data_IF_334675710344
#
_entry.id   IF_334675710344
#
_cell.length_a   1.000
_cell.length_b   1.000
_cell.length_c   1.000
_cell.angle_alpha   90.00
_cell.angle_beta   90.00
_cell.angle_gamma   90.00
#
_symmetry.space_group_name_H-M   'P 1'
#
loop_
_entity.id
_entity.type
_entity.pdbx_description
1 polymer ?
#
# COMPACT_ATOMS: atom_id res chain seq x y z
N UNK A 1 -9.01 -16.57 -7.13
CA UNK A 1 -8.34 -15.86 -8.76
C UNK A 1 -6.96 -16.17 -8.70
N UNK A 2 -6.39 -15.35 -7.84
CA UNK A 2 -4.60 -15.71 -8.02
C UNK A 2 -4.64 -16.47 -7.89
N UNK A 3 -4.86 -17.65 -7.01
CA UNK A 3 -4.36 -19.18 -6.78
C UNK A 3 -4.73 -19.72 -7.55
N UNK A 4 -6.04 -19.37 -8.58
CA UNK A 4 -6.33 -20.53 -10.03
C UNK A 4 -6.12 -20.34 -11.34
N UNK A 5 -5.57 -18.34 -11.52
CA UNK A 5 -5.36 -18.20 -12.61
C UNK A 5 -3.78 -17.76 -12.64
N UNK A 6 -2.97 -17.52 -11.65
CA UNK A 6 -1.70 -16.97 -11.19
C UNK A 6 -1.60 -15.59 -11.13
N UNK A 7 -0.74 -14.85 -10.57
CA UNK A 7 -0.77 -13.49 -10.07
C UNK A 7 0.09 -12.99 -11.36
N UNK A 8 0.59 -13.59 -12.51
CA UNK A 8 0.98 -12.81 -13.89
C UNK A 8 -0.41 -12.27 -13.90
N UNK A 9 -1.16 -13.29 -14.61
CA UNK A 9 -2.28 -13.14 -15.51
C UNK A 9 -3.43 -12.06 -14.61
N UNK A 10 -3.45 -12.08 -13.35
CA UNK A 10 -4.68 -11.53 -12.47
C UNK A 10 -3.94 -9.92 -12.49
N UNK A 11 -2.35 -9.82 -12.14
CA UNK A 11 -2.30 -8.19 -11.46
C UNK A 11 -2.35 -7.50 -13.20
N UNK A 12 -1.99 -8.62 -14.10
CA UNK A 12 -1.71 -7.74 -15.48
C UNK A 12 -3.04 -7.03 -15.82
N UNK A 13 -4.09 -8.08 -15.89
CA UNK A 13 -5.56 -7.64 -16.09
C UNK A 13 -6.33 -6.47 -15.21
N UNK A 14 -6.06 -7.01 -14.06
CA UNK A 14 -6.36 -5.32 -12.80
C UNK A 14 -5.49 -4.22 -12.93
N UNK A 15 -4.26 -4.22 -13.50
CA UNK A 15 -3.60 -3.19 -13.86
C UNK A 15 -4.29 -2.26 -15.09
N UNK A 16 -4.33 -3.11 -16.33
CA UNK A 16 -5.33 -3.13 -17.33
C UNK A 16 -6.53 -2.49 -17.10
N UNK A 17 -6.70 -2.20 -16.22
CA UNK A 17 -8.28 -1.74 -15.50
C UNK A 17 -7.86 -0.48 -15.23
N UNK A 18 -6.98 -0.51 -14.28
CA UNK A 18 -6.32 1.12 -13.63
C UNK A 18 -6.18 1.60 -14.43
N UNK A 19 -5.24 1.27 -15.73
CA UNK A 19 -4.75 2.08 -16.85
C UNK A 19 -6.39 3.07 -17.40
N UNK A 20 -7.19 2.15 -17.75
CA UNK A 20 -8.47 2.75 -18.51
C UNK A 20 -9.02 4.07 -17.29
N UNK A 21 -8.90 3.63 -15.83
CA UNK A 21 -9.39 4.19 -14.70
C UNK A 21 -9.00 5.72 -14.85
N UNK A 22 -7.14 5.37 -15.23
CA UNK A 22 -6.31 6.61 -15.12
C UNK A 22 -6.29 7.82 -16.01
N UNK A 23 -6.83 7.07 -17.41
CA UNK A 23 -7.26 7.77 -18.49
C UNK A 23 -8.44 8.35 -18.68
N UNK A 24 -10.01 7.75 -17.89
CA UNK A 24 -10.67 8.01 -17.38
C UNK A 24 -10.94 9.28 -17.20
N UNK A 25 -9.89 9.30 -15.80
CA UNK A 25 -9.52 10.58 -14.96
C UNK A 25 -9.11 11.80 -15.39
N UNK A 26 -8.08 11.20 -16.03
CA UNK A 26 -7.19 12.37 -16.71
C UNK A 26 -8.01 12.96 -17.93
N UNK A 27 -9.18 12.22 -18.10
CA UNK A 27 -10.25 13.64 -19.40
C UNK A 27 -11.66 13.66 -18.73
N UNK A 28 -11.73 13.47 -17.46
CA UNK A 28 -12.80 13.54 -16.80
C UNK A 28 -13.59 15.54 -16.94
N UNK A 29 -14.39 15.81 -17.13
CA UNK A 29 -15.40 16.80 -17.22
C UNK A 29 -16.40 16.91 -16.27
N UNK A 30 -16.79 16.05 -15.53
CA UNK A 30 -17.89 15.85 -14.53
C UNK A 30 -17.36 15.03 -13.14
N UNK A 31 -18.20 15.52 -12.13
CA UNK A 31 -17.70 15.05 -11.04
C UNK A 31 -18.24 13.00 -10.72
N UNK A 32 -19.04 13.19 -11.37
CA UNK A 32 -19.61 11.60 -11.35
C UNK A 32 -18.23 10.35 -12.64
N UNK A 33 -17.92 11.38 -13.48
CA UNK A 33 -16.59 10.50 -14.34
C UNK A 33 -15.27 10.68 -13.25
N UNK A 34 -15.31 11.92 -12.38
CA UNK A 34 -13.98 11.20 -11.99
C UNK A 34 -14.47 10.32 -10.48
N UNK A 35 -15.59 10.01 -10.29
CA UNK A 35 -15.87 9.04 -9.34
C UNK A 35 -15.83 7.95 -9.98
N UNK A 36 -16.23 7.40 -10.78
CA UNK A 36 -15.93 5.97 -11.70
C UNK A 36 -14.41 5.62 -11.88
N UNK A 37 -13.73 6.94 -12.52
CA UNK A 37 -12.45 6.90 -12.66
C UNK A 37 -11.58 6.24 -11.64
N UNK A 38 -12.29 6.87 -10.36
CA UNK A 38 -11.24 6.61 -9.47
C UNK A 38 -11.70 4.85 -8.51
N UNK A 39 -13.34 4.58 -8.90
CA UNK A 39 -13.34 3.23 -8.27
C UNK A 39 -12.46 2.27 -9.37
N UNK A 40 -12.34 2.69 -10.26
CA UNK A 40 -11.82 1.42 -11.78
C UNK A 40 -10.36 1.89 -11.51
N UNK A 41 -9.81 2.67 -10.87
CA UNK A 41 -8.03 2.53 -10.20
C UNK A 41 -8.06 1.62 -9.06
N UNK A 42 -9.17 2.36 -8.56
CA UNK A 42 -9.00 1.22 -6.63
C UNK A 42 -9.25 -0.28 -6.86
N UNK A 43 -9.90 -0.75 -7.79
CA UNK A 43 -9.92 -1.93 -8.22
C UNK A 43 -9.00 -2.57 -8.99
N UNK A 44 -8.21 -1.59 -9.97
CA UNK A 44 -7.19 -2.02 -10.94
C UNK A 44 -5.87 -1.89 -9.89
N UNK A 45 -5.50 -1.16 -9.08
CA UNK A 45 -4.89 -1.61 -8.30
C UNK A 45 -4.68 -2.19 -6.92
N UNK A 46 -5.70 -2.68 -6.63
CA UNK A 46 -6.02 -3.80 -5.36
C UNK A 46 -5.69 -5.35 -5.69
N UNK A 47 -5.36 -5.70 -6.59
CA UNK A 47 -4.41 -7.14 -6.85
C UNK A 47 -2.97 -6.48 -6.99
N UNK A 48 -2.50 -5.52 -6.83
CA UNK A 48 -0.67 -5.62 -6.83
C UNK A 48 -0.47 -5.56 -5.53
N UNK A 49 -1.20 -5.76 -4.36
CA UNK A 49 -0.63 -6.04 -2.79
C UNK A 49 -0.65 -7.16 -3.11
N UNK A 50 -1.76 -8.02 -3.30
CA UNK A 50 -1.87 -9.38 -2.88
C UNK A 50 -1.39 -10.11 -4.28
N UNK A 51 -1.12 -10.03 -5.28
CA UNK A 51 -0.30 -10.33 -6.07
C UNK A 51 1.39 -10.88 -5.85
N UNK A 52 1.65 -10.35 -5.31
CA UNK A 52 3.52 -10.31 -5.17
C UNK A 52 3.41 -11.06 -3.96
N UNK A 53 2.56 -10.80 -2.83
CA UNK A 53 2.44 -11.52 -1.48
C UNK A 53 2.28 -13.17 -2.08
N UNK A 54 1.31 -13.67 -2.86
CA UNK A 54 0.82 -14.91 -3.58
C UNK A 54 2.41 -15.56 -4.08
N UNK A 55 2.83 -14.75 -4.81
CA UNK A 55 4.19 -15.27 -5.73
C UNK A 55 5.06 -15.63 -4.80
N UNK A 56 5.45 -14.30 -4.42
CA UNK A 56 6.40 -15.08 -2.74
C UNK A 56 6.27 -16.05 -1.95
N UNK A 57 5.24 -16.14 -1.95
CA UNK A 57 4.79 -17.54 -1.18
C UNK A 57 5.33 -19.13 -1.67
N UNK A 58 5.23 -18.62 -3.34
CA UNK A 58 5.82 -19.94 -3.89
C UNK A 58 6.87 -20.06 -4.29
N UNK A 59 7.53 -19.01 -4.33
CA UNK A 59 8.52 -19.07 -5.09
C UNK A 59 10.10 -18.79 -4.33
N UNK A 60 9.72 -18.18 -3.22
CA UNK A 60 10.51 -18.01 -1.58
C UNK A 60 10.53 -18.99 -0.24
N UNK A 61 11.76 -19.19 0.41
CA UNK A 61 11.55 -19.63 1.93
C UNK A 61 11.04 -18.48 2.43
N UNK A 62 10.48 -18.62 3.89
CA UNK A 62 9.90 -17.95 4.60
C UNK A 62 10.67 -17.00 5.10
N UNK A 63 12.23 -17.04 4.88
CA UNK A 63 13.26 -15.75 5.59
C UNK A 63 13.44 -14.79 4.59
N UNK A 64 13.48 -15.28 3.02
CA UNK A 64 13.36 -14.60 2.00
C UNK A 64 11.89 -13.72 2.16
N UNK A 65 11.16 -14.18 1.78
CA UNK A 65 9.83 -13.51 1.88
C UNK A 65 9.65 -12.63 2.93
N UNK A 66 10.00 -12.62 3.85
CA UNK A 66 9.81 -11.73 4.73
C UNK A 66 10.44 -10.51 4.32
N UNK A 67 11.88 -10.55 4.11
CA UNK A 67 12.58 -9.24 3.15
C UNK A 67 11.57 -8.97 1.86
N UNK A 68 11.80 -9.89 0.85
CA UNK A 68 10.92 -9.65 0.01
C UNK A 68 9.28 -9.06 0.02
N UNK A 69 8.42 -8.71 1.20
CA UNK A 69 7.43 -8.24 1.53
C UNK A 69 7.54 -7.03 2.08
N UNK A 70 8.95 -7.03 2.68
CA UNK A 70 9.94 -5.40 3.10
C UNK A 70 10.40 -4.42 2.13
N UNK A 71 10.65 -4.94 1.13
CA UNK A 71 11.26 -4.50 -0.30
C UNK A 71 9.83 -4.22 -1.26
N UNK A 72 9.15 -4.67 -0.63
CA UNK A 72 7.63 -4.54 -1.59
C UNK A 72 6.92 -3.29 -1.05
N UNK A 73 7.25 -2.98 0.04
CA UNK A 73 6.39 -1.87 1.00
C UNK A 73 7.30 -0.81 0.95
N UNK A 74 8.45 -0.86 1.21
CA UNK A 74 9.58 -0.19 0.59
C UNK A 74 9.26 0.92 -0.75
N UNK A 75 9.28 0.10 -2.04
CA UNK A 75 8.77 0.11 -3.10
C UNK A 75 7.64 1.07 -2.96
N UNK A 76 6.66 0.80 -2.31
CA UNK A 76 4.89 1.50 -1.96
C UNK A 76 5.77 2.93 -1.46
N UNK A 77 6.25 3.32 -0.33
CA UNK A 77 6.68 3.80 0.17
C UNK A 77 7.15 5.11 -0.86
N UNK A 78 8.58 4.45 -1.48
CA UNK A 78 9.08 5.31 -2.93
C UNK A 78 8.14 6.29 -3.49
N UNK A 79 7.07 5.32 -3.81
CA UNK A 79 5.87 5.63 -4.28
C UNK A 79 4.81 6.70 -3.87
N UNK A 80 4.70 6.49 -2.46
CA UNK A 80 4.06 7.63 -1.72
C UNK A 80 5.24 8.68 -1.86
N UNK A 81 6.40 9.13 -1.56
CA UNK A 81 7.41 9.79 -1.47
C UNK A 81 7.33 10.63 -2.70
N UNK A 82 6.95 10.20 -3.58
CA UNK A 82 6.85 10.83 -5.59
C UNK A 82 5.44 10.99 -5.67
N UNK A 83 4.51 11.27 -4.77
CA UNK A 83 3.56 11.79 -4.73
C UNK A 83 3.18 13.19 -4.20
N UNK A 84 4.01 13.40 -3.18
CA UNK A 84 4.39 14.55 -2.57
C UNK A 84 5.14 15.52 -3.13
N UNK A 85 6.46 16.41 -2.74
CA UNK A 85 7.14 17.11 -3.15
C UNK A 85 6.98 17.10 -4.76
N UNK A 86 7.51 15.82 -5.22
CA UNK A 86 7.76 15.91 -7.11
C UNK A 86 6.47 16.10 -7.58
N UNK A 87 5.45 15.73 -7.51
CA UNK A 87 4.04 16.08 -7.60
C UNK A 87 3.75 17.57 -7.75
N UNK A 88 4.10 18.06 -6.46
CA UNK A 88 3.45 19.34 -5.93
C UNK A 88 4.92 20.28 -6.89
N UNK A 89 6.14 20.32 -7.08
CA UNK A 89 6.69 20.67 -8.27
C UNK A 89 6.15 20.31 -10.15
N UNK A 90 5.79 19.49 -10.29
CA UNK A 90 4.97 19.40 -11.51
C UNK A 90 3.86 19.95 -11.89
N UNK A 91 3.15 19.68 -10.54
CA UNK A 91 1.86 20.24 -11.24
C UNK A 91 1.70 21.46 -11.94
N UNK A 92 1.93 22.51 -11.40
CA UNK A 92 1.88 23.80 -11.89
C UNK A 92 2.67 24.49 -13.63
N UNK A 93 3.50 23.09 -13.60
CA UNK A 93 4.58 22.88 -14.95
C UNK A 93 3.73 22.17 -16.06
N UNK A 94 2.96 21.14 -15.56
CA UNK A 94 2.84 20.50 -16.38
C UNK A 94 0.90 20.19 -16.44
N UNK A 95 0.50 20.52 -15.02
CA UNK A 95 -0.87 20.06 -14.72
C UNK A 95 -1.30 18.69 -14.61
N UNK A 96 -2.46 18.64 -13.99
CA UNK A 96 -3.20 17.49 -12.83
C UNK A 96 -3.19 16.13 -13.91
N UNK A 97 -4.13 16.55 -15.23
CA UNK A 97 -4.48 16.07 -16.35
C UNK A 97 -2.88 14.94 -16.74
N UNK A 98 -1.80 15.87 -17.02
CA UNK A 98 -0.41 15.01 -17.76
C UNK A 98 0.00 14.36 -16.90
N UNK A 99 -0.14 14.90 -15.52
CA UNK A 99 0.51 13.76 -14.50
C UNK A 99 -0.26 12.23 -14.52
N UNK A 100 -1.66 12.42 -14.35
CA UNK A 100 -2.56 11.03 -14.86
C UNK A 100 -2.25 9.93 -16.04
N UNK A 101 -1.93 10.76 -17.29
CA UNK A 101 -1.82 9.96 -18.40
C UNK A 101 -0.07 9.82 -18.07
N UNK A 102 0.43 10.29 -17.57
CA UNK A 102 2.51 10.07 -17.37
C UNK A 102 2.27 8.02 -16.21
N UNK A 103 1.07 8.88 -14.83
CA UNK A 103 0.92 7.50 -14.16
C UNK A 103 0.16 6.20 -14.86
N UNK A 104 -0.67 6.54 -15.92
CA UNK A 104 -1.26 6.00 -17.00
C UNK A 104 -0.11 4.73 -17.97
N UNK A 105 0.61 5.50 -18.66
CA UNK A 105 2.05 5.41 -19.26
C UNK A 105 2.81 4.74 -18.13
N UNK A 106 3.17 4.98 -17.03
CA UNK A 106 4.15 4.39 -16.44
C UNK A 106 3.64 2.75 -15.88
N UNK A 107 2.04 2.84 -15.75
CA UNK A 107 1.37 1.61 -15.28
C UNK A 107 1.51 0.47 -16.82
N UNK A 108 1.16 0.66 -18.02
CA UNK A 108 1.31 0.37 -18.98
C UNK A 108 3.01 -0.46 -19.43
N UNK A 109 3.90 0.42 -18.93
CA UNK A 109 5.21 -0.30 -18.81
C UNK A 109 5.49 -1.58 -17.35
N UNK A 110 5.11 -1.24 -16.36
CA UNK A 110 4.77 -2.10 -15.34
C UNK A 110 4.00 -3.53 -15.83
N UNK A 111 3.18 -3.38 -16.40
CA UNK A 111 2.51 -4.41 -17.45
C UNK A 111 3.44 -5.29 -18.49
N UNK A 112 3.94 -4.33 -18.75
CA UNK A 112 5.13 -5.24 -20.17
C UNK A 112 6.35 -5.77 -19.02
N UNK A 113 6.83 -5.17 -18.22
CA UNK A 113 7.69 -5.66 -17.50
C UNK A 113 7.20 -7.13 -16.56
N UNK A 114 6.25 -7.06 -16.20
CA UNK A 114 5.18 -8.18 -15.52
C UNK A 114 5.40 -9.08 -16.95
N UNK A 115 4.93 -8.97 -17.66
CA UNK A 115 4.65 -10.20 -18.63
C UNK A 115 5.63 -10.50 -19.51
N UNK A 116 6.83 -9.63 -19.48
CA UNK A 116 8.62 -10.22 -19.67
C UNK A 116 9.17 -10.78 -18.43
N UNK A 117 9.09 -10.23 -17.63
CA UNK A 117 10.19 -10.97 -16.43
C UNK A 117 9.49 -12.09 -15.42
N UNK A 118 8.40 -12.01 -15.47
CA UNK A 118 7.56 -12.78 -13.99
C UNK A 118 7.51 -14.54 -15.34
N UNK A 119 7.63 -15.71 -14.56
CA UNK A 119 7.68 -16.64 -15.44
C UNK A 119 5.80 -17.13 -15.25
N UNK A 120 5.88 -17.75 -16.38
CA UNK A 120 4.86 -18.43 -16.61
C UNK A 120 3.97 -18.97 -15.44
N UNK A 121 3.21 -18.90 -14.67
CA UNK A 121 2.40 -20.11 -13.60
C UNK A 121 2.45 -21.34 -14.37
N UNK A 122 2.75 -22.15 -13.54
CA UNK A 122 2.63 -24.00 -14.05
C UNK A 122 1.67 -24.22 -12.48
N UNK A 123 0.13 -24.01 -13.01
CA UNK A 123 -0.86 -24.98 -12.03
C UNK A 123 -0.36 -26.16 -11.45
N UNK A 124 0.81 -26.76 -12.16
CA UNK A 124 0.65 -28.26 -10.82
C UNK A 124 1.55 -28.10 -10.00
N UNK A 125 1.98 -27.39 -9.45
CA UNK A 125 2.35 -27.26 -7.86
C UNK A 125 1.33 -27.29 -6.53
N UNK A 126 0.11 -26.98 -7.47
CA UNK A 126 -0.94 -26.81 -6.42
C UNK A 126 -1.63 -27.98 -6.59
N UNK A 127 -1.98 -29.07 -7.54
CA UNK A 127 -2.80 -30.03 -7.38
C UNK A 127 -2.98 -31.57 -6.08
N UNK A 128 -1.55 -30.83 -5.84
CA UNK A 128 -1.24 -32.15 -4.25
C UNK A 128 -2.25 -31.50 -3.45
N UNK A 129 -2.12 -30.12 -3.07
CA UNK A 129 -3.44 -29.40 -1.62
C UNK A 129 -4.57 -29.24 -2.67
N UNK A 130 -5.13 -30.91 -2.11
CA UNK A 130 -6.87 -30.54 -2.52
C UNK A 130 -7.31 -29.20 -2.14
N UNK A 131 -8.17 -28.05 -3.31
CA UNK A 131 -8.56 -27.15 -3.26
C UNK A 131 -9.99 -27.48 -2.79
N UNK A 132 -10.23 -27.73 -1.28
CA UNK A 132 -11.36 -27.94 -0.76
C UNK A 132 -11.66 -26.29 -0.66
N UNK A 133 -13.42 -26.21 -1.36
CA UNK A 133 -14.39 -25.22 -1.53
C UNK A 133 -14.75 -24.83 0.07
N UNK A 134 -14.32 -25.44 1.05
CA UNK A 134 -14.23 -24.74 2.30
C UNK A 134 -13.06 -24.26 3.16
N UNK A 135 -12.33 -24.21 2.24
CA UNK A 135 -10.72 -23.03 2.90
C UNK A 135 -11.37 -21.35 3.30
N UNK A 136 -12.24 -20.99 2.20
CA UNK A 136 -13.19 -19.67 2.94
C UNK A 136 -13.77 -19.78 4.07
N UNK A 137 -14.45 -20.77 4.13
CA UNK A 137 -15.34 -21.11 5.56
C UNK A 137 -14.79 -21.38 6.71
N UNK A 138 -13.30 -21.89 6.70
CA UNK A 138 -12.65 -22.00 7.42
C UNK A 138 -11.60 -21.48 7.96
N UNK A 139 -11.05 -20.36 7.26
CA UNK A 139 -10.65 -19.19 7.59
C UNK A 139 -11.41 -17.84 8.80
N UNK A 140 -12.79 -18.07 7.84
CA UNK A 140 -14.10 -17.20 9.09
C UNK A 140 -14.32 -17.88 10.20
N UNK A 141 -14.12 -19.13 10.49
CA UNK A 141 -14.48 -20.13 11.63
C UNK A 141 -13.08 -19.85 12.30
N UNK A 142 -11.85 -19.17 12.02
CA UNK A 142 -10.57 -19.37 12.66
C UNK A 142 -10.78 -17.72 13.67
N UNK A 143 -10.74 -18.62 15.10
CA UNK A 143 -10.72 -17.20 16.17
C UNK A 143 -9.25 -16.39 15.99
N UNK A 144 -8.60 -16.99 15.59
CA UNK A 144 -7.10 -15.84 15.36
C UNK A 144 -7.54 -14.75 14.41
N UNK A 145 -8.42 -15.24 13.34
CA UNK A 145 -8.34 -14.41 12.44
C UNK A 145 -9.20 -13.16 12.12
N UNK A 146 -10.46 -14.04 13.40
CA UNK A 146 -11.72 -13.33 13.86
C UNK A 146 -11.11 -11.98 14.56
N UNK A 147 -9.83 -12.47 15.93
CA UNK A 147 -9.38 -11.07 16.35
C UNK A 147 -8.87 -9.97 15.56
N UNK A 148 -7.71 -10.48 14.74
CA UNK A 148 -7.05 -9.77 13.69
C UNK A 148 -7.93 -9.02 12.55
N UNK A 149 -8.75 -9.11 12.54
CA UNK A 149 -9.92 -8.44 11.22
C UNK A 149 -9.95 -7.03 11.88
N UNK A 150 -10.61 -6.58 13.73
CA UNK A 150 -10.85 -5.28 13.69
C UNK A 150 -9.21 -4.39 14.17
N UNK A 151 -8.22 -4.91 14.23
CA UNK A 151 -7.00 -4.75 14.40
C UNK A 151 -6.52 -4.11 13.17
N UNK A 152 -6.38 -4.99 12.17
CA UNK A 152 -5.88 -4.44 10.53
C UNK A 152 -7.31 -3.50 9.93
N UNK A 153 -7.89 -3.67 10.25
CA UNK A 153 -8.76 -2.41 9.96
C UNK A 153 -9.21 -1.25 10.53
N UNK A 154 -8.63 -0.88 12.14
CA UNK A 154 -8.67 0.24 12.44
C UNK A 154 -6.96 0.61 12.32
N UNK A 155 -6.27 0.04 12.44
CA UNK A 155 -4.82 0.74 12.26
C UNK A 155 -4.68 0.58 10.84
N UNK A 156 -4.40 -0.25 9.69
CA UNK A 156 -4.41 0.23 8.46
C UNK A 156 -5.12 1.04 7.59
N UNK A 157 -6.84 0.84 8.20
CA UNK A 157 -7.64 2.17 7.39
C UNK A 157 -7.57 3.07 8.44
N UNK A 158 -7.19 3.83 9.14
CA UNK A 158 -6.73 4.84 9.87
C UNK A 158 -5.48 5.55 9.61
N UNK A 159 -4.30 4.60 9.35
CA UNK A 159 -2.89 5.06 8.46
C UNK A 159 -3.46 5.47 7.70
N UNK A 160 -4.23 4.92 6.60
CA UNK A 160 -4.06 5.40 5.39
C UNK A 160 -5.16 6.66 5.39
N UNK A 161 -5.95 6.82 6.31
CA UNK A 161 -6.96 7.79 6.16
C UNK A 161 -6.11 8.87 6.58
N UNK A 162 -5.47 8.87 7.77
CA UNK A 162 -4.81 9.92 8.45
C UNK A 162 -3.58 10.64 7.38
N UNK A 163 -2.80 9.71 6.59
CA UNK A 163 -1.96 9.85 5.78
C UNK A 163 -2.23 10.88 4.12
N UNK A 164 -3.69 10.30 3.73
CA UNK A 164 -3.97 10.25 2.32
C UNK A 164 -5.44 11.55 2.30
N UNK A 165 -5.72 11.61 3.74
CA UNK A 165 -7.08 12.52 3.51
C UNK A 165 -6.45 13.89 4.71
N UNK A 166 -6.35 13.45 5.80
CA UNK A 166 -6.28 14.60 6.51
C UNK A 166 -4.93 14.84 7.20
N UNK A 167 -3.61 14.72 6.85
CA UNK A 167 -2.56 15.22 7.02
C UNK A 167 -2.31 15.99 6.62
N UNK A 168 -2.52 16.45 5.23
CA UNK A 168 -2.27 17.68 4.56
C UNK A 168 -3.32 18.98 5.22
N UNK A 169 -4.35 18.83 4.95
CA UNK A 169 -5.60 19.57 5.56
C UNK A 169 -5.38 20.07 6.86
N UNK A 170 -4.64 19.24 7.62
CA UNK A 170 -4.82 19.37 8.88
C UNK A 170 -3.69 20.28 9.28
N UNK A 171 -2.17 20.07 8.78
CA UNK A 171 -0.82 21.07 8.51
C UNK A 171 -1.54 22.18 8.21
N UNK A 172 -2.30 22.45 7.28
CA UNK A 172 -3.05 24.01 6.41
C UNK A 172 -3.02 24.51 7.38
N UNK A 173 -4.78 23.34 8.06
CA UNK A 173 -5.96 24.41 8.74
C UNK A 173 -5.27 24.36 10.19
N UNK A 174 -5.29 23.91 10.74
CA UNK A 174 -4.47 23.44 12.56
C UNK A 174 -3.07 24.36 12.38
N UNK A 175 -2.09 23.83 11.86
CA UNK A 175 -0.46 23.92 12.02
C UNK A 175 -0.61 25.54 11.37
N UNK A 176 -1.38 26.01 10.21
CA UNK A 176 -1.01 27.25 9.94
C UNK A 176 0.14 27.09 8.51
N UNK A 177 0.36 25.91 8.26
CA UNK A 177 1.41 25.89 7.07
C UNK A 177 0.92 25.90 5.47
N UNK A 178 1.69 26.73 4.49
CA UNK A 178 1.44 26.91 3.68
C UNK A 178 1.46 25.64 2.76
N UNK A 179 0.86 25.68 1.40
CA UNK A 179 0.69 24.04 1.01
C UNK A 179 2.18 23.60 0.84
N UNK A 180 3.26 24.30 -0.01
CA UNK A 180 4.58 24.24 0.16
C UNK A 180 4.99 23.33 1.39
N UNK A 181 5.07 24.10 2.54
CA UNK A 181 5.33 23.24 3.90
C UNK A 181 4.61 22.14 3.93
N UNK A 182 3.26 22.10 3.85
CA UNK A 182 2.46 20.89 4.09
C UNK A 182 2.94 19.66 3.36
N UNK A 183 3.00 20.15 1.73
CA UNK A 183 3.75 18.85 1.06
C UNK A 183 5.34 18.57 1.51
N UNK A 184 6.17 19.33 2.11
CA UNK A 184 7.65 19.37 2.69
C UNK A 184 7.17 17.98 3.96
N UNK A 185 5.88 18.44 4.75
CA UNK A 185 5.66 17.98 5.66
C UNK A 185 5.23 16.18 5.87
N UNK A 186 4.19 16.09 4.34
CA UNK A 186 4.52 14.83 3.84
C UNK A 186 5.42 13.98 2.95
N UNK A 187 6.19 14.86 2.95
CA UNK A 187 7.19 14.15 2.22
C UNK A 187 8.30 13.47 3.42
N UNK A 188 8.37 14.21 4.54
CA UNK A 188 9.17 13.81 6.07
C UNK A 188 8.26 12.31 6.33
N UNK A 189 7.23 12.63 6.45
CA UNK A 189 6.36 11.16 6.54
C UNK A 189 6.79 10.40 5.97
N UNK A 190 6.24 10.04 4.77
CA UNK A 190 6.13 9.30 3.99
C UNK A 190 8.22 8.83 4.37
N UNK A 191 8.89 9.71 3.69
CA UNK A 191 11.09 9.66 4.21
C UNK A 191 10.77 8.80 4.93
N UNK A 192 10.21 9.23 6.54
CA UNK A 192 9.82 8.29 8.04
C UNK A 192 9.64 6.95 7.57
N UNK A 193 9.28 6.15 6.50
CA UNK A 193 7.83 5.15 6.40
C UNK A 193 9.31 4.62 5.60
N UNK A 194 9.82 5.06 4.83
CA UNK A 194 11.00 4.09 3.84
C UNK A 194 11.85 3.81 4.87
N UNK A 195 12.26 4.92 5.48
CA UNK A 195 13.53 4.01 6.95
C UNK A 195 12.74 3.24 7.36
N UNK A 196 11.80 3.39 8.38
CA UNK A 196 11.22 2.58 9.65
C UNK A 196 11.07 1.09 8.34
N UNK A 197 10.64 0.57 7.05
CA UNK A 197 10.23 -0.39 6.19
C UNK A 197 11.86 -0.78 6.12
N UNK A 198 12.97 -0.37 5.47
CA UNK A 198 14.08 -0.77 5.44
C UNK A 198 14.58 -1.14 6.91
N UNK A 199 14.49 -0.74 8.03
CA UNK A 199 14.76 -1.12 9.40
C UNK A 199 14.22 -2.12 10.13
N UNK A 200 12.98 -2.19 9.46
CA UNK A 200 11.98 -3.37 9.60
C UNK A 200 12.22 -4.85 8.95
N UNK A 201 12.71 -4.52 7.81
CA UNK A 201 13.35 -5.42 6.46
C UNK A 201 14.45 -6.20 7.26
N UNK A 202 15.16 -5.22 8.30
CA UNK A 202 16.65 -5.75 8.40
C UNK A 202 16.74 -6.43 10.19
N UNK A 203 15.79 -6.07 10.50
CA UNK A 203 15.90 -6.25 12.01
C UNK A 203 14.85 -7.36 12.22
N UNK A 204 14.05 -6.95 12.13
CA UNK A 204 12.74 -8.27 12.38
C UNK A 204 13.06 -9.72 12.35
N UNK A 205 13.33 -10.20 10.92
CA UNK A 205 13.95 -11.33 10.99
C UNK A 205 14.99 -12.48 12.06
N UNK A 206 15.91 -10.84 12.40
CA UNK A 206 16.91 -11.09 13.21
C UNK A 206 15.77 -11.46 14.74
N UNK A 207 15.45 -10.62 14.93
CA UNK A 207 14.22 -10.90 16.45
C UNK A 207 12.96 -11.90 16.19
N UNK A 208 13.00 -11.66 15.02
CA UNK A 208 10.76 -12.84 15.70
C UNK A 208 11.64 -13.78 14.13
N UNK A 209 11.73 -15.34 15.27
CA UNK A 209 12.15 -16.24 14.43
C UNK A 209 10.42 -16.98 14.67
N UNK A 210 9.71 -16.60 15.94
CA UNK A 210 8.74 -17.52 15.87
C UNK A 210 7.46 -16.38 15.90
N UNK A 211 5.91 -17.15 15.61
CA UNK A 211 4.57 -16.36 16.18
C UNK A 211 4.32 -15.58 17.13
N UNK A 212 5.15 -16.05 18.25
CA UNK A 212 5.29 -15.42 19.43
C UNK A 212 5.87 -14.35 19.80
N UNK A 213 6.66 -14.31 19.27
CA UNK A 213 7.79 -13.08 18.87
C UNK A 213 7.06 -11.90 18.06
N UNK A 214 6.48 -12.27 17.05
CA UNK A 214 5.46 -11.09 16.27
C UNK A 214 4.24 -11.39 17.44
N UNK A 215 3.73 -11.71 18.06
CA UNK A 215 2.81 -11.22 18.73
C UNK A 215 3.43 -9.85 19.73
N UNK A 216 4.18 -10.37 20.39
CA UNK A 216 5.53 -9.77 21.41
C UNK A 216 5.61 -8.34 20.92
N UNK A 217 5.60 -8.47 19.70
CA UNK A 217 6.37 -6.88 19.28
C UNK A 217 5.17 -5.99 18.96
N UNK A 218 3.74 -6.99 18.37
CA UNK A 218 2.45 -6.37 18.58
C UNK A 218 1.82 -5.75 19.65
N UNK A 219 2.05 -6.09 21.10
CA UNK A 219 1.81 -6.23 21.81
C UNK A 219 2.37 -4.54 22.70
N UNK A 220 3.56 -4.34 22.12
CA UNK A 220 4.49 -2.78 22.50
C UNK A 220 3.90 -2.22 21.44
N UNK A 221 4.19 -2.55 20.13
CA UNK A 221 3.87 -1.72 18.98
C UNK A 221 2.75 -0.99 19.20
N UNK A 222 1.30 -1.26 19.35
CA UNK A 222 0.44 -0.66 19.50
C UNK A 222 -0.10 0.20 20.59
N UNK A 223 0.14 0.04 21.62
CA UNK A 223 0.19 0.83 22.69
C UNK A 223 0.77 2.36 22.52
N UNK A 224 2.17 2.10 22.16
CA UNK A 224 3.47 2.88 21.41
C UNK A 224 2.45 3.70 20.62
N UNK A 225 2.14 3.57 19.73
CA UNK A 225 1.53 4.02 18.21
C UNK A 225 0.47 4.64 18.99
N UNK A 226 -0.61 4.36 19.99
CA UNK A 226 -1.20 5.14 20.45
C UNK A 226 -1.23 6.21 21.63
N UNK A 227 -0.12 6.16 22.30
CA UNK A 227 0.66 7.21 23.03
C UNK A 227 1.05 8.00 22.23
N UNK A 228 1.92 8.20 21.03
CA UNK A 228 2.10 8.59 19.90
C UNK A 228 0.83 9.88 19.40
N UNK A 229 -0.34 8.54 19.21
CA UNK A 229 -1.29 9.68 18.37
C UNK A 229 -1.81 10.61 19.43
N UNK A 230 -1.88 9.92 20.81
CA UNK A 230 -2.59 10.44 21.74
C UNK A 230 -1.66 12.35 21.74
N UNK A 231 -0.50 12.02 22.01
CA UNK A 231 0.43 13.09 21.85
C UNK A 231 0.44 14.06 21.29
N UNK A 232 0.60 13.96 19.69
CA UNK A 232 0.11 14.56 18.95
C UNK A 232 -1.46 15.45 18.85
N UNK A 233 -2.47 14.38 19.32
CA UNK A 233 -3.37 15.05 19.49
C UNK A 233 -3.68 16.53 20.62
N UNK A 234 -2.58 15.48 22.07
CA UNK A 234 -2.95 16.99 22.91
C UNK A 234 -2.03 17.81 22.53
N UNK A 235 -0.74 18.02 21.58
CA UNK A 235 -0.10 19.01 21.47
C UNK A 235 -0.77 20.00 20.40
N UNK A 236 -1.33 19.77 19.44
CA UNK A 236 -2.41 20.18 18.68
C UNK A 236 -1.45 20.83 17.68
N UNK A 237 -2.03 22.36 17.50
CA UNK A 237 -1.06 23.37 16.89
C UNK A 237 0.48 23.45 16.97
N UNK A 238 1.00 23.08 18.34
CA UNK A 238 2.27 23.44 18.69
C UNK A 238 3.04 22.03 18.58
N UNK A 239 2.26 20.73 17.90
CA UNK A 239 3.38 19.78 17.07
C UNK A 239 3.94 19.40 15.64
N UNK A 240 3.34 21.07 15.28
CA UNK A 240 3.59 21.43 13.87
C UNK A 240 5.36 22.23 13.83
N UNK A 241 5.65 22.55 15.39
CA UNK A 241 6.97 23.65 15.73
C UNK A 241 7.55 22.85 16.31
N UNK A 242 7.55 21.53 16.82
CA UNK A 242 8.69 20.39 17.01
C UNK A 242 9.24 20.14 15.62
#
# INVERSE_FOLDING_TARGET
LLDSKGPKKIVSYFLSLSIVGLILFATAQNLTMLLISRVLIGVGVGACLMGPLTAYRIWFQDETQQRANSWMLMVGAIGMLSSSLPVQYLLPLIGWRSIFLNLALLTLICIILIIIFIPKWETKSFKNEQFNENKLSTVWKNSLFKSLIPMGFFSYGGLFAIQTLWAGPWMIKVSGYTPDESAQGLFLIYFSMLISFLCWGYFVPKFSKNVNDAIRLLRIGAPLNLIVLALIIYLGPKAGSI
#
